data_IF_344386469557
#
_entry.id   IF_344386469557
#
_cell.length_a   1.000
_cell.length_b   1.000
_cell.length_c   1.000
_cell.angle_alpha   90.00
_cell.angle_beta   90.00
_cell.angle_gamma   90.00
#
_symmetry.space_group_name_H-M   'P 1'
#
loop_
_entity.id
_entity.type
_entity.pdbx_description
1 polymer ?
#
# COMPACT_ATOMS: atom_id res chain seq x y z
N UNK A 1 -21.25 -13.49 -25.23
CA UNK A 1 -20.38 -14.49 -26.87
C UNK A 1 -19.45 -13.44 -27.49
N UNK A 2 -18.26 -13.88 -27.53
CA UNK A 2 -17.29 -13.45 -28.25
C UNK A 2 -18.05 -13.03 -30.22
N UNK A 3 -17.97 -12.24 -30.80
CA UNK A 3 -18.44 -12.20 -32.09
C UNK A 3 -17.87 -13.21 -32.68
N UNK A 4 -16.79 -13.90 -33.35
CA UNK A 4 -16.06 -15.26 -33.62
C UNK A 4 -16.60 -16.55 -32.84
N UNK A 5 -16.68 -16.72 -31.52
CA UNK A 5 -17.99 -17.61 -31.08
C UNK A 5 -19.77 -18.15 -31.30
N UNK A 6 -20.25 -16.32 -31.74
CA UNK A 6 -21.07 -16.29 -32.78
C UNK A 6 -21.40 -17.04 -34.12
N UNK A 7 -20.15 -16.66 -34.82
CA UNK A 7 -20.00 -16.87 -36.45
C UNK A 7 -19.52 -18.34 -36.32
N UNK A 8 -19.63 -19.24 -35.25
CA UNK A 8 -18.87 -20.24 -34.96
C UNK A 8 -17.27 -20.42 -35.74
N UNK A 9 -16.83 -19.51 -35.56
CA UNK A 9 -15.18 -19.50 -35.98
C UNK A 9 -14.15 -19.80 -35.23
N UNK A 10 -13.10 -20.50 -35.66
CA UNK A 10 -11.72 -20.91 -34.47
C UNK A 10 -11.47 -19.87 -33.43
N UNK A 11 -11.84 -20.14 -31.97
CA UNK A 11 -11.85 -19.35 -30.71
C UNK A 11 -10.24 -19.88 -30.40
N UNK A 12 -10.03 -18.83 -29.56
CA UNK A 12 -8.80 -18.98 -28.81
C UNK A 12 -8.84 -18.17 -27.16
N UNK A 13 -8.03 -18.05 -26.33
CA UNK A 13 -8.14 -17.21 -25.19
C UNK A 13 -8.28 -16.13 -25.41
N UNK A 14 -8.67 -15.24 -26.51
CA UNK A 14 -9.43 -14.09 -26.87
C UNK A 14 -10.62 -13.52 -26.46
N UNK A 15 -11.55 -15.05 -26.12
CA UNK A 15 -12.92 -15.25 -26.09
C UNK A 15 -13.08 -14.56 -24.59
N UNK A 16 -12.21 -15.21 -23.84
CA UNK A 16 -12.34 -14.90 -22.45
C UNK A 16 -12.33 -13.18 -22.06
N UNK A 17 -11.12 -12.87 -22.50
CA UNK A 17 -11.18 -11.26 -22.63
C UNK A 17 -12.26 -10.79 -23.45
N UNK A 18 -13.14 -10.71 -24.14
CA UNK A 18 -14.10 -10.27 -24.75
C UNK A 18 -15.10 -10.56 -23.64
N UNK A 19 -15.17 -11.47 -22.99
CA UNK A 19 -16.29 -11.60 -22.03
C UNK A 19 -16.25 -10.65 -20.52
N UNK A 20 -14.50 -10.81 -20.28
CA UNK A 20 -13.70 -10.10 -19.08
C UNK A 20 -14.36 -8.53 -19.72
N UNK A 21 -14.35 -8.00 -20.81
CA UNK A 21 -14.47 -6.70 -21.21
C UNK A 21 -16.21 -6.45 -21.18
N UNK A 22 -16.81 -7.62 -21.37
CA UNK A 22 -18.47 -7.45 -21.09
C UNK A 22 -18.53 -7.39 -19.74
N UNK A 23 -17.88 -8.05 -19.15
CA UNK A 23 -18.29 -7.75 -17.54
C UNK A 23 -17.36 -6.71 -16.73
N UNK A 24 -16.77 -6.15 -17.14
CA UNK A 24 -15.96 -4.92 -17.25
C UNK A 24 -17.31 -3.21 -17.46
N UNK A 25 -17.65 -3.96 -18.43
CA UNK A 25 -18.65 -2.50 -18.95
C UNK A 25 -19.80 -2.77 -18.57
N UNK A 26 -20.57 -4.02 -18.17
CA UNK A 26 -21.84 -4.04 -17.15
C UNK A 26 -21.31 -3.71 -15.65
N UNK A 27 -20.22 -4.00 -14.88
CA UNK A 27 -19.83 -3.26 -13.59
C UNK A 27 -19.57 -2.53 -13.49
N UNK A 28 -18.78 -1.12 -14.86
CA UNK A 28 -19.03 0.03 -14.70
C UNK A 28 -20.00 0.92 -15.21
N UNK A 29 -21.14 0.54 -16.00
CA UNK A 29 -22.28 1.37 -16.88
C UNK A 29 -23.27 0.60 -16.01
N UNK A 30 -23.38 -0.39 -14.80
CA UNK A 30 -24.13 -1.02 -14.19
C UNK A 30 -25.56 -1.86 -15.39
N UNK A 31 -25.19 -1.85 -16.52
CA UNK A 31 -26.01 -2.58 -17.37
C UNK A 31 -25.08 -3.40 -18.48
N UNK A 32 -25.59 -4.38 -19.07
CA UNK A 32 -24.78 -4.79 -20.19
C UNK A 32 -24.46 -3.62 -21.33
N UNK A 33 -23.64 -4.33 -22.57
CA UNK A 33 -22.92 -3.14 -23.30
C UNK A 33 -23.66 -3.68 -24.54
N UNK A 34 -24.56 -4.53 -24.40
CA UNK A 34 -25.87 -5.26 -25.44
C UNK A 34 -26.75 -5.20 -24.39
N UNK A 35 -28.52 -4.89 -24.66
CA UNK A 35 -29.32 -5.37 -24.14
C UNK A 35 -30.57 -5.27 -24.73
N UNK A 36 -31.05 -6.59 -25.33
CA UNK A 36 -32.30 -6.57 -26.27
C UNK A 36 -33.15 -7.91 -25.51
N UNK A 37 -34.40 -7.63 -25.70
CA UNK A 37 -35.50 -8.41 -25.57
C UNK A 37 -35.71 -10.32 -26.56
N UNK A 38 -34.44 -10.16 -27.91
CA UNK A 38 -34.38 -10.31 -28.62
C UNK A 38 -33.24 -11.33 -28.92
N UNK A 39 -32.80 -12.45 -28.74
CA UNK A 39 -31.35 -13.03 -29.02
C UNK A 39 -31.06 -12.76 -30.40
N UNK A 40 -31.46 -12.85 -31.52
CA UNK A 40 -32.06 -12.52 -33.02
C UNK A 40 -30.89 -10.37 -32.77
N UNK A 41 -31.49 -10.06 -32.36
CA UNK A 41 -31.38 -8.80 -32.24
C UNK A 41 -29.56 -8.52 -31.65
N UNK A 42 -29.87 -9.27 -30.46
CA UNK A 42 -28.42 -9.57 -29.42
C UNK A 42 -27.18 -10.04 -30.32
N UNK A 43 -27.50 -10.42 -30.99
CA UNK A 43 -26.64 -11.35 -31.84
C UNK A 43 -26.01 -10.11 -33.32
N UNK A 44 -26.83 -9.99 -33.57
CA UNK A 44 -26.65 -8.39 -34.86
C UNK A 44 -26.06 -7.14 -33.69
N UNK A 45 -26.21 -6.72 -32.91
CA UNK A 45 -25.59 -5.75 -32.07
C UNK A 45 -23.98 -6.60 -31.85
N UNK A 46 -23.86 -7.67 -31.39
CA UNK A 46 -22.52 -8.25 -31.44
C UNK A 46 -21.58 -8.39 -32.41
N UNK A 47 -22.35 -8.62 -33.83
CA UNK A 47 -21.67 -9.01 -34.87
C UNK A 47 -21.58 -7.57 -35.85
N UNK A 48 -22.45 -6.62 -35.31
CA UNK A 48 -21.92 -5.65 -36.17
C UNK A 48 -20.60 -3.83 -35.92
N UNK A 49 -19.79 -3.92 -37.10
CA UNK A 49 -18.90 -3.14 -36.31
C UNK A 49 -19.36 -1.79 -36.53
N UNK A 50 -19.68 -1.28 -35.15
CA UNK A 50 -20.04 0.28 -34.75
C UNK A 50 -19.20 1.56 -35.21
N UNK A 51 -19.59 1.93 -36.31
CA UNK A 51 -19.04 3.08 -36.62
C UNK A 51 -19.48 4.19 -35.98
N UNK A 52 -19.22 4.59 -35.31
CA UNK A 52 -19.59 5.87 -34.58
C UNK A 52 -18.46 6.28 -33.26
N UNK A 53 -17.43 6.02 -33.68
CA UNK A 53 -16.53 7.02 -32.28
C UNK A 53 -17.38 8.47 -32.30
N UNK A 54 -17.71 8.74 -31.55
CA UNK A 54 -18.03 10.28 -31.48
C UNK A 54 -16.99 10.68 -29.68
N UNK A 55 -15.91 11.45 -30.30
CA UNK A 55 -14.98 11.94 -30.06
C UNK A 55 -15.34 12.34 -28.38
N UNK A 56 -14.20 12.14 -27.45
CA UNK A 56 -14.30 12.93 -26.06
C UNK A 56 -12.94 13.58 -26.15
N UNK A 57 -12.49 14.57 -27.04
CA UNK A 57 -11.38 15.00 -26.97
C UNK A 57 -11.36 15.83 -25.43
N UNK A 58 -10.55 15.80 -24.36
CA UNK A 58 -10.26 17.21 -23.49
C UNK A 58 -10.18 18.52 -24.03
N UNK A 59 -10.47 19.54 -23.63
CA UNK A 59 -10.50 20.84 -23.94
C UNK A 59 -9.64 21.53 -22.91
N UNK A 60 -9.02 22.08 -23.50
CA UNK A 60 -7.03 22.60 -23.30
C UNK A 60 -8.12 24.08 -22.94
N UNK A 61 -8.02 24.62 -21.58
CA UNK A 61 -8.34 26.40 -21.75
C UNK A 61 -7.26 27.13 -21.27
N UNK A 62 -6.51 27.35 -21.70
CA UNK A 62 -5.36 28.83 -21.58
C UNK A 62 -6.19 29.74 -20.99
N UNK A 63 -5.86 30.34 -20.05
CA UNK A 63 -6.23 31.79 -19.55
C UNK A 63 -4.27 32.68 -19.14
N UNK A 64 -4.62 33.46 -19.42
CA UNK A 64 -3.19 34.49 -19.44
C UNK A 64 -3.20 35.04 -18.39
N UNK A 65 -2.23 35.46 -17.02
CA UNK A 65 -1.59 36.65 -17.08
C UNK A 65 -2.25 37.90 -16.52
N UNK A 66 -1.78 37.69 -15.05
CA UNK A 66 -1.04 38.78 -14.37
C UNK A 66 -1.71 39.17 -12.97
N UNK A 67 -0.11 39.00 -11.86
CA UNK A 67 -0.07 39.84 -10.94
C UNK A 67 1.39 39.96 -10.32
N UNK A 68 1.45 41.01 -9.92
CA UNK A 68 2.63 42.05 -9.64
C UNK A 68 2.91 41.38 -8.14
N UNK A 69 4.78 41.86 -7.75
CA UNK A 69 5.26 41.46 -6.68
C UNK A 69 4.51 42.45 -5.43
N UNK A 70 4.71 41.80 -4.29
CA UNK A 70 5.03 42.64 -3.20
C UNK A 70 6.10 41.61 -2.68
N UNK A 71 7.09 42.19 -2.22
CA UNK A 71 8.23 41.60 -1.12
C UNK A 71 7.32 42.01 0.21
N UNK A 72 7.89 40.96 0.68
CA UNK A 72 7.92 41.16 2.65
C UNK A 72 8.93 40.06 3.07
N UNK A 73 9.54 41.15 4.35
CA UNK A 73 10.80 40.94 4.61
C UNK A 73 11.01 39.61 5.83
N UNK A 74 12.21 38.96 5.52
CA UNK A 74 12.76 38.07 7.14
C UNK A 74 12.64 39.11 7.95
N UNK A 75 12.38 38.31 9.05
CA UNK A 75 12.31 38.95 10.78
C UNK A 75 14.06 37.87 11.23
N UNK A 76 14.64 38.62 11.62
CA UNK A 76 16.35 37.89 11.71
C UNK A 76 15.99 37.26 13.17
N UNK A 77 17.20 36.71 13.21
CA UNK A 77 17.76 35.48 14.19
C UNK A 77 17.50 36.15 15.56
N UNK A 78 17.28 35.47 16.74
CA UNK A 78 17.57 35.88 18.27
C UNK A 78 18.97 35.49 18.90
N UNK A 79 18.85 36.37 19.76
CA UNK A 79 20.24 36.28 20.12
C UNK A 79 20.33 35.35 21.34
N UNK A 80 21.42 34.59 21.25
CA UNK A 80 21.57 33.66 22.68
C UNK A 80 22.07 34.68 24.23
N UNK A 81 20.80 34.83 24.60
CA UNK A 81 21.26 34.62 26.07
C UNK A 81 19.62 35.01 26.80
N UNK A 82 19.72 34.10 27.64
CA UNK A 82 18.65 33.97 29.10
C UNK A 82 16.99 33.30 28.74
N UNK A 83 16.83 32.50 29.09
CA UNK A 83 15.66 32.32 29.79
C UNK A 83 15.99 30.75 29.77
N UNK A 84 15.60 29.99 31.27
CA UNK A 84 15.47 28.46 31.22
C UNK A 84 14.90 28.03 30.48
N UNK A 85 14.96 27.08 29.78
CA UNK A 85 14.40 25.94 28.68
C UNK A 85 13.36 25.37 29.36
N UNK A 86 12.10 25.45 29.23
CA UNK A 86 11.17 24.98 29.28
C UNK A 86 10.49 23.87 27.89
N UNK A 87 11.06 22.77 27.72
CA UNK A 87 10.75 21.59 26.46
C UNK A 87 9.58 22.46 25.66
N UNK A 88 8.59 23.06 26.02
CA UNK A 88 7.69 23.39 24.88
C UNK A 88 8.45 24.52 24.28
N UNK A 89 8.81 25.49 24.40
CA UNK A 89 9.77 26.16 23.50
C UNK A 89 10.49 26.01 22.39
N UNK A 90 11.65 24.91 22.34
CA UNK A 90 12.26 24.09 22.14
C UNK A 90 11.15 23.70 21.01
N UNK A 91 10.23 22.86 21.04
CA UNK A 91 9.53 22.31 19.83
C UNK A 91 9.16 23.15 18.61
N UNK A 92 8.63 24.38 19.32
CA UNK A 92 7.84 25.55 18.70
C UNK A 92 9.06 25.84 17.91
N UNK A 93 9.72 26.14 18.09
CA UNK A 93 11.22 26.58 17.11
C UNK A 93 11.53 25.24 15.96
N UNK A 94 11.56 24.21 16.51
CA UNK A 94 12.28 23.44 15.49
C UNK A 94 11.16 23.19 14.76
N UNK A 95 9.96 23.37 15.02
CA UNK A 95 8.55 23.13 13.75
C UNK A 95 8.63 24.26 12.82
N UNK A 96 9.06 25.70 13.60
CA UNK A 96 9.08 26.51 12.34
C UNK A 96 9.93 26.66 11.84
N UNK A 97 11.85 25.59 12.27
CA UNK A 97 12.58 26.12 11.09
C UNK A 97 12.62 24.68 10.09
N UNK A 98 12.25 23.73 10.53
CA UNK A 98 11.64 22.51 10.03
C UNK A 98 10.73 22.54 8.22
N UNK A 99 10.18 23.77 8.92
CA UNK A 99 9.27 23.73 7.17
C UNK A 99 9.83 24.63 5.93
N UNK A 100 11.04 25.07 6.28
CA UNK A 100 12.01 25.17 5.06
C UNK A 100 13.18 23.67 4.99
N UNK A 101 13.39 23.45 3.50
CA UNK A 101 14.50 22.44 3.26
C UNK A 101 15.79 22.87 4.04
N UNK A 102 16.12 24.10 4.05
CA UNK A 102 17.55 24.14 4.70
C UNK A 102 17.57 23.99 5.79
N UNK A 103 16.32 24.27 6.98
CA UNK A 103 16.38 24.09 8.15
C UNK A 103 16.30 22.79 8.57
N UNK A 104 15.18 22.11 7.80
CA UNK A 104 14.82 20.55 8.01
C UNK A 104 16.41 19.76 7.96
N UNK A 105 17.66 20.33 7.08
CA UNK A 105 18.62 19.83 6.68
C UNK A 105 19.64 20.00 7.99
N UNK A 106 19.50 21.30 8.74
CA UNK A 106 20.48 21.12 9.38
C UNK A 106 19.83 20.89 10.79
N UNK A 107 18.21 20.52 11.05
CA UNK A 107 18.30 19.82 12.36
C UNK A 107 18.41 18.40 12.02
N UNK A 108 18.01 17.96 11.09
CA UNK A 108 18.60 16.60 10.47
C UNK A 108 19.98 15.92 10.92
N UNK A 109 20.77 17.35 11.42
CA UNK A 109 22.21 16.82 11.30
C UNK A 109 22.33 16.81 12.83
N UNK A 110 21.50 17.48 13.62
CA UNK A 110 21.81 17.62 14.71
C UNK A 110 21.31 17.02 15.91
N UNK A 111 22.05 15.73 15.97
CA UNK A 111 21.99 14.85 17.02
C UNK A 111 20.71 14.90 18.58
N UNK A 112 21.27 16.39 19.05
CA UNK A 112 20.79 16.91 20.14
C UNK A 112 19.00 17.30 19.81
N UNK A 113 18.79 18.20 18.34
CA UNK A 113 17.60 18.37 18.30
C UNK A 113 16.81 17.44 17.36
N UNK A 114 16.99 16.23 17.58
CA UNK A 114 16.40 14.81 16.86
C UNK A 114 15.93 14.31 18.33
N UNK A 115 16.96 14.58 19.43
CA UNK A 115 16.70 13.48 20.94
C UNK A 115 15.62 14.65 21.03
N UNK A 116 15.47 15.69 21.14
CA UNK A 116 14.15 16.52 21.40
C UNK A 116 13.27 16.19 20.65
N UNK A 117 13.12 16.17 19.65
CA UNK A 117 11.97 15.58 19.07
C UNK A 117 11.28 14.54 19.10
N UNK A 118 12.76 13.19 19.89
CA UNK A 118 11.48 11.95 20.15
C UNK A 118 11.15 12.01 21.42
N UNK A 119 11.80 12.84 22.29
CA UNK A 119 11.35 12.80 23.74
C UNK A 119 9.63 13.10 23.66
N UNK A 120 9.01 13.70 23.40
CA UNK A 120 7.51 13.47 23.01
C UNK A 120 6.69 12.16 22.89
N UNK A 121 7.57 11.37 21.92
CA UNK A 121 7.04 9.79 21.70
C UNK A 121 7.36 9.16 23.06
N UNK A 122 8.97 9.25 23.49
CA UNK A 122 9.37 8.09 24.25
C UNK A 122 8.72 7.94 25.31
N UNK A 123 8.17 9.23 26.12
CA UNK A 123 7.30 8.90 27.58
C UNK A 123 6.10 8.35 27.12
N UNK A 124 5.81 7.73 26.33
CA UNK A 124 4.57 6.86 26.44
C UNK A 124 4.99 5.12 26.66
N UNK A 125 6.43 5.22 26.37
CA UNK A 125 7.12 3.58 26.81
C UNK A 125 7.45 4.13 28.66
N UNK A 126 7.52 4.85 28.85
CA UNK A 126 7.81 5.22 30.31
C UNK A 126 6.92 4.97 31.20
N UNK A 127 5.74 4.31 31.16
CA UNK A 127 4.54 4.52 32.21
C UNK A 127 3.98 5.39 32.75
N UNK A 128 4.00 6.52 32.52
CA UNK A 128 3.57 7.87 33.04
C UNK A 128 1.86 7.11 34.03
N UNK A 129 1.76 7.04 34.51
CA UNK A 129 0.73 7.05 35.55
C UNK A 129 -0.41 8.58 35.80
N UNK A 130 -1.37 8.23 34.39
CA UNK A 130 -2.36 9.68 34.36
C UNK A 130 -2.50 10.97 35.58
N UNK A 131 -1.68 12.01 34.39
CA UNK A 131 -2.06 13.12 34.01
C UNK A 131 -1.25 13.60 32.73
N UNK A 132 -2.44 14.05 31.78
CA UNK A 132 -2.22 14.86 30.78
C UNK A 132 -2.13 14.21 29.34
N UNK A 133 -2.70 13.31 29.09
CA UNK A 133 -3.08 12.25 27.68
C UNK A 133 -3.43 13.52 26.18
N UNK A 134 -3.78 14.88 26.27
CA UNK A 134 -4.16 15.82 26.02
C UNK A 134 -3.14 16.58 25.30
N UNK A 135 -1.80 16.37 26.14
CA UNK A 135 -0.88 17.74 26.04
C UNK A 135 0.33 16.81 25.14
N UNK A 136 0.46 15.56 25.70
CA UNK A 136 1.22 14.15 25.21
C UNK A 136 0.93 14.22 23.82
N UNK A 137 -0.72 13.95 23.39
CA UNK A 137 -1.20 13.91 22.20
C UNK A 137 -0.76 15.18 21.33
N UNK A 138 -0.76 16.42 21.65
CA UNK A 138 -0.46 17.47 21.03
C UNK A 138 1.07 17.85 20.98
N UNK A 139 1.59 17.49 21.97
CA UNK A 139 3.13 16.94 21.47
C UNK A 139 3.72 16.44 20.47
N UNK A 140 2.96 15.06 20.76
CA UNK A 140 3.81 13.55 19.54
C UNK A 140 3.38 14.46 18.29
N UNK A 141 2.43 15.23 18.04
CA UNK A 141 1.67 15.30 17.00
C UNK A 141 2.42 16.22 16.44
N UNK A 142 2.86 17.55 17.24
CA UNK A 142 3.84 18.37 16.57
C UNK A 142 5.33 17.92 16.22
N UNK A 143 5.68 16.48 17.25
CA UNK A 143 6.96 16.19 16.47
C UNK A 143 7.22 15.16 15.27
N UNK A 144 5.78 14.62 15.24
CA UNK A 144 5.19 13.61 14.04
C UNK A 144 5.40 14.95 13.01
N UNK A 145 4.83 15.66 12.90
CA UNK A 145 4.66 16.88 11.82
C UNK A 145 6.18 16.93 11.72
N UNK A 146 7.63 17.76 12.51
CA UNK A 146 8.47 17.64 12.34
C UNK A 146 9.58 17.04 11.75
N UNK A 147 8.99 15.12 11.88
CA UNK A 147 9.71 14.37 11.23
C UNK A 147 9.10 13.85 10.07
N UNK A 148 7.98 14.51 9.86
CA UNK A 148 7.64 14.51 8.37
C UNK A 148 8.22 15.80 7.60
N UNK A 149 8.64 16.74 7.71
CA UNK A 149 9.08 17.65 7.49
C UNK A 149 10.79 17.38 7.04
N UNK A 150 11.37 16.35 8.08
CA UNK A 150 12.55 16.33 7.80
C UNK A 150 12.99 14.88 7.06
N UNK A 151 11.91 13.98 7.16
CA UNK A 151 11.82 13.14 5.97
C UNK A 151 11.83 13.87 4.55
N UNK A 152 10.59 14.48 4.54
CA UNK A 152 10.55 15.34 3.12
C UNK A 152 11.55 16.05 2.49
N UNK A 153 12.14 16.38 3.37
CA UNK A 153 13.81 17.03 3.08
C UNK A 153 14.95 16.54 2.68
N UNK A 154 14.26 15.32 2.79
CA UNK A 154 16.00 14.22 2.58
C UNK A 154 17.04 14.24 3.85
N UNK A 155 16.63 14.99 4.87
CA UNK A 155 17.41 15.21 6.20
C UNK A 155 18.36 14.04 6.82
N UNK A 156 17.71 13.22 6.58
CA UNK A 156 18.21 11.68 7.33
C UNK A 156 18.33 10.78 6.73
N UNK A 157 19.52 10.93 6.32
CA UNK A 157 20.53 10.62 5.31
C UNK A 157 21.72 8.99 5.85
N UNK A 158 22.05 9.21 7.01
CA UNK A 158 22.53 8.49 7.69
C UNK A 158 21.74 6.67 8.08
N UNK A 159 22.69 5.02 7.38
CA UNK A 159 21.69 4.49 7.59
C UNK A 159 20.96 4.19 9.41
N UNK A 160 22.30 4.29 10.05
CA UNK A 160 22.13 3.94 11.21
C UNK A 160 21.28 4.89 12.47
N UNK A 161 20.79 5.79 11.85
CA UNK A 161 19.64 6.96 12.78
C UNK A 161 18.75 6.53 11.93
N UNK A 162 18.68 6.46 10.52
CA UNK A 162 17.31 5.78 10.45
C UNK A 162 16.46 4.87 10.87
N UNK A 163 17.58 3.71 11.19
CA UNK A 163 17.17 2.38 11.97
C UNK A 163 16.39 2.75 13.21
N UNK A 164 17.26 3.48 13.80
CA UNK A 164 17.05 4.01 15.53
C UNK A 164 15.55 4.68 15.40
N UNK A 165 15.24 5.81 14.37
CA UNK A 165 14.31 6.68 14.19
C UNK A 165 12.93 5.26 13.92
N UNK A 166 12.99 4.31 12.57
CA UNK A 166 11.84 3.27 12.42
C UNK A 166 11.58 2.66 13.78
N UNK A 167 12.71 2.61 14.59
CA UNK A 167 12.70 1.00 15.48
C UNK A 167 11.97 2.31 16.87
N UNK A 168 11.95 3.45 16.83
CA UNK A 168 11.40 4.19 18.07
C UNK A 168 9.54 4.56 17.47
N UNK A 169 9.35 4.93 16.33
CA UNK A 169 8.09 5.43 15.52
C UNK A 169 7.41 3.83 15.71
N UNK A 170 8.43 2.98 15.28
CA UNK A 170 7.47 1.65 15.39
C UNK A 170 6.82 0.82 17.17
N UNK A 171 7.87 1.16 17.34
CA UNK A 171 7.51 0.97 19.37
C UNK A 171 6.75 2.24 19.77
N UNK A 172 6.63 3.24 19.28
CA UNK A 172 5.32 4.21 19.55
C UNK A 172 3.81 3.85 18.80
N UNK A 173 4.04 3.38 17.73
CA UNK A 173 3.26 3.21 17.22
C UNK A 173 2.69 2.03 17.96
N UNK A 174 3.17 1.14 17.70
CA UNK A 174 2.53 -0.22 18.81
C UNK A 174 2.04 0.20 20.12
N UNK A 175 2.70 1.20 21.08
CA UNK A 175 2.08 1.41 22.21
C UNK A 175 0.59 1.79 22.02
N UNK A 176 0.43 2.67 21.02
CA UNK A 176 -1.10 3.47 21.08
C UNK A 176 -1.75 2.60 20.33
N UNK A 177 -1.79 1.59 19.30
CA UNK A 177 -2.25 1.10 19.10
C UNK A 177 -2.84 0.03 19.99
N UNK A 178 -2.09 -0.41 20.81
CA UNK A 178 -2.23 -0.90 22.08
C UNK A 178 -3.36 -0.46 23.53
N UNK A 179 -3.43 0.56 22.96
CA UNK A 179 -4.38 1.97 23.52
C UNK A 179 -5.89 1.54 23.58
N UNK A 180 -6.13 0.97 22.49
CA UNK A 180 -7.64 0.73 21.97
C UNK A 180 -8.66 2.01 22.36
N UNK A 181 -8.02 3.35 22.15
CA UNK A 181 -8.56 4.39 22.13
C UNK A 181 -9.09 4.57 20.90
N UNK A 182 -10.19 5.45 20.40
CA UNK A 182 -10.57 5.98 19.36
C UNK A 182 -9.86 7.61 19.11
N UNK A 183 -9.74 7.95 20.67
CA UNK A 183 -8.33 9.37 20.67
C UNK A 183 -7.63 9.66 20.24
N UNK A 184 -6.54 8.35 20.09
CA UNK A 184 -5.25 8.67 19.83
C UNK A 184 -5.35 7.71 18.11
N UNK A 185 -5.88 7.87 17.48
CA UNK A 185 -6.32 6.97 15.86
C UNK A 185 -5.69 8.19 15.19
N UNK A 186 -5.79 9.25 15.30
CA UNK A 186 -4.94 10.27 14.01
C UNK A 186 -3.42 10.47 14.28
N UNK A 187 -3.27 10.38 15.70
CA UNK A 187 -1.60 10.11 15.94
C UNK A 187 -1.15 8.31 15.23
N UNK A 188 -1.66 7.96 15.39
CA UNK A 188 -1.35 6.45 14.93
C UNK A 188 -1.54 6.88 13.37
N UNK A 189 -2.39 7.25 12.86
CA UNK A 189 -2.37 7.59 11.38
C UNK A 189 -1.24 8.31 10.64
N UNK A 190 -1.34 9.36 11.82
CA UNK A 190 0.50 10.01 11.55
C UNK A 190 1.40 9.44 11.75
N UNK A 191 1.94 8.63 12.53
CA UNK A 191 3.06 7.79 13.04
C UNK A 191 3.45 6.31 11.95
N UNK A 192 2.27 6.29 11.03
CA UNK A 192 2.28 5.28 9.83
C UNK A 192 2.37 5.87 8.65
N UNK A 193 2.14 7.52 8.68
CA UNK A 193 2.20 8.10 7.55
C UNK A 193 3.98 8.59 7.38
N UNK A 194 4.74 8.93 8.59
CA UNK A 194 6.09 9.42 8.38
C UNK A 194 6.82 7.55 8.32
N UNK A 195 6.39 7.01 8.54
CA UNK A 195 6.84 5.79 9.22
C UNK A 195 6.69 5.08 7.17
N UNK A 196 5.36 5.24 6.13
CA UNK A 196 5.67 5.06 4.96
C UNK A 196 6.68 6.08 4.63
N UNK A 197 6.91 7.21 4.80
CA UNK A 197 7.97 7.73 3.99
C UNK A 197 9.00 7.63 4.22
N UNK A 198 9.38 6.93 5.67
CA UNK A 198 10.75 6.45 5.68
C UNK A 198 11.26 4.70 4.79
N UNK A 199 10.16 4.14 5.02
CA UNK A 199 10.10 2.93 4.30
C UNK A 199 10.51 3.15 2.62
N UNK A 200 10.22 4.19 2.40
CA UNK A 200 10.08 4.59 0.65
C UNK A 200 11.58 5.38 0.10
N UNK A 201 12.12 5.76 1.35
CA UNK A 201 13.91 6.61 1.11
C UNK A 201 14.82 5.18 1.33
N UNK A 202 14.52 4.50 2.42
CA UNK A 202 15.70 2.93 2.23
C UNK A 202 15.72 2.39 0.78
N UNK A 203 16.37 2.91 0.27
CA UNK A 203 16.50 2.00 -0.96
C UNK A 203 18.32 1.09 -1.33
N UNK A 204 18.53 0.82 -0.55
CA UNK A 204 19.85 0.40 -0.89
C UNK A 204 20.83 0.65 0.79
N UNK A 205 20.82 1.10 1.79
CA UNK A 205 22.04 0.29 2.95
C UNK A 205 22.21 -0.66 3.31
N UNK A 206 23.36 -1.25 3.11
CA UNK A 206 23.85 -2.78 4.38
C UNK A 206 22.75 -3.41 5.06
N UNK A 207 21.84 -2.38 5.48
CA UNK A 207 20.72 -2.62 6.54
C UNK A 207 19.57 -3.96 6.01
N UNK A 208 19.99 -4.99 5.60
CA UNK A 208 18.80 -5.53 5.23
C UNK A 208 18.06 -6.26 6.24
N UNK A 209 19.47 -7.16 7.01
CA UNK A 209 18.82 -6.95 8.57
C UNK A 209 17.64 -6.79 9.64
N UNK A 210 18.09 -4.87 9.62
CA UNK A 210 17.11 -4.48 10.52
C UNK A 210 15.89 -4.40 9.26
N UNK A 211 15.43 -4.35 7.89
CA UNK A 211 14.47 -4.31 7.31
C UNK A 211 13.56 -4.84 7.57
N UNK A 212 14.01 -6.72 7.56
CA UNK A 212 13.37 -7.63 8.43
C UNK A 212 12.32 -7.00 9.24
N UNK A 213 13.66 -7.40 10.50
CA UNK A 213 12.84 -6.81 11.83
C UNK A 213 11.68 -5.69 11.91
N UNK A 214 11.88 -4.47 11.21
CA UNK A 214 11.05 -3.48 10.87
C UNK A 214 9.49 -4.53 10.41
N UNK A 215 9.81 -5.28 9.28
CA UNK A 215 8.58 -5.86 8.84
C UNK A 215 7.79 -6.49 9.88
N UNK A 216 8.39 -7.24 10.78
CA UNK A 216 7.64 -8.56 11.32
C UNK A 216 7.59 -7.26 12.40
N UNK A 217 7.82 -6.29 12.95
CA UNK A 217 6.77 -5.01 14.18
C UNK A 217 5.89 -4.49 13.11
N UNK A 218 6.13 -4.17 11.98
CA UNK A 218 4.82 -3.70 11.41
C UNK A 218 3.95 -4.74 11.23
N UNK A 219 3.91 -5.50 10.97
CA UNK A 219 2.88 -7.00 10.70
C UNK A 219 2.03 -7.25 11.54
N UNK A 220 2.77 -7.30 12.90
CA UNK A 220 2.15 -7.26 14.29
C UNK A 220 1.29 -6.41 14.66
N UNK A 221 1.55 -5.13 14.44
CA UNK A 221 0.90 -3.75 14.55
C UNK A 221 -0.14 -3.77 13.60
N UNK A 222 -0.11 -4.35 12.65
CA UNK A 222 -1.22 -4.14 11.33
C UNK A 222 -2.40 -5.49 12.00
N UNK A 223 -2.20 -6.36 12.24
CA UNK A 223 -2.71 -6.98 13.01
C UNK A 223 -3.40 -7.21 13.99
N UNK A 224 -2.61 -6.32 14.85
CA UNK A 224 -3.89 -5.03 15.95
C UNK A 224 -4.57 -4.15 15.74
N UNK A 225 -4.37 -3.29 14.63
CA UNK A 225 -4.79 -2.44 13.99
C UNK A 225 -6.18 -3.17 13.67
N UNK A 226 -5.96 -3.78 12.80
CA UNK A 226 -6.97 -4.59 12.22
C UNK A 226 -8.43 -5.61 12.76
N UNK A 227 -7.86 -5.75 14.92
CA UNK A 227 -8.12 -6.95 15.36
C UNK A 227 -9.02 -5.68 16.52
N UNK A 228 -8.61 -4.63 16.84
CA UNK A 228 -8.85 -4.02 17.83
C UNK A 228 -9.19 -2.29 17.87
N UNK A 229 -9.17 -2.09 16.38
CA UNK A 229 -9.04 -0.17 16.01
C UNK A 229 -10.02 -0.30 15.69
N UNK A 230 -11.12 0.70 16.15
CA UNK A 230 -11.96 1.87 15.74
C UNK A 230 -12.19 2.67 15.18
N UNK A 231 -11.78 2.79 13.67
CA UNK A 231 -11.22 3.77 13.03
C UNK A 231 -12.42 4.37 12.12
N UNK A 232 -13.04 4.85 12.27
CA UNK A 232 -14.20 5.86 11.49
C UNK A 232 -14.24 6.08 10.11
N UNK A 233 -12.57 6.87 10.07
CA UNK A 233 -12.19 7.73 9.41
C UNK A 233 -11.41 6.73 7.85
N UNK A 234 -11.45 5.39 8.40
CA UNK A 234 -10.43 4.68 7.61
C UNK A 234 -9.16 5.05 6.94
N UNK A 235 -8.70 6.24 7.85
CA UNK A 235 -7.12 6.56 8.05
C UNK A 235 -5.62 5.64 8.11
N UNK A 236 -6.15 4.65 9.07
CA UNK A 236 -5.15 4.35 9.88
C UNK A 236 -5.38 2.68 9.39
N UNK A 237 -6.31 2.38 8.65
CA UNK A 237 -6.51 0.86 7.81
C UNK A 237 -5.59 1.34 6.25
N UNK A 238 -6.04 2.65 5.89
CA UNK A 238 -5.66 2.97 4.62
C UNK A 238 -3.91 3.20 4.86
N UNK A 239 -3.36 4.10 6.05
CA UNK A 239 -1.86 4.52 5.99
C UNK A 239 -1.16 2.65 6.21
N UNK A 240 -1.84 2.10 6.97
CA UNK A 240 -1.07 0.62 7.50
C UNK A 240 -1.03 -0.12 6.28
N UNK A 241 -2.12 0.07 5.72
CA UNK A 241 -1.89 -1.11 4.32
C UNK A 241 -1.10 -0.53 3.28
N UNK A 242 -0.34 0.83 3.12
CA UNK A 242 -0.01 1.36 2.68
C UNK A 242 1.37 1.11 2.69
N UNK A 243 1.76 1.02 3.90
CA UNK A 243 3.23 0.69 4.75
C UNK A 243 3.90 -0.79 4.10
N UNK A 244 2.45 -1.66 4.37
CA UNK A 244 2.96 -2.97 4.15
C UNK A 244 3.04 -3.28 2.49
N UNK A 245 2.25 -2.09 1.75
CA UNK A 245 2.57 -2.45 0.56
C UNK A 245 3.85 -1.93 -0.05
N UNK A 246 4.37 -0.61 0.55
CA UNK A 246 5.42 -0.34 0.36
C UNK A 246 6.45 -1.16 0.34
N UNK A 247 6.67 -2.17 1.64
CA UNK A 247 7.50 -3.05 2.11
C UNK A 247 7.42 -4.07 0.88
N UNK A 248 6.59 -4.69 0.07
CA UNK A 248 6.08 -5.92 -0.50
C UNK A 248 6.78 -5.31 -2.32
N UNK A 249 6.19 -4.04 -2.68
CA UNK A 249 6.27 -3.24 -3.57
C UNK A 249 8.14 -3.43 -4.42
N UNK A 250 7.93 -4.56 -5.41
CA UNK A 250 9.18 -4.50 -5.79
C UNK A 250 10.22 -2.95 -6.09
N UNK A 251 10.96 -3.03 -5.34
CA UNK A 251 11.64 -1.36 -5.40
C UNK A 251 13.01 -1.89 -6.28
N UNK A 252 13.20 -1.22 -7.42
CA UNK A 252 14.28 -1.00 -8.57
C UNK A 252 15.60 -2.07 -8.12
N UNK A 253 16.10 -3.27 -8.91
CA UNK A 253 17.37 -3.87 -8.55
C UNK A 253 18.41 -3.07 -8.28
N UNK A 254 18.86 -3.30 -7.26
CA UNK A 254 20.14 -3.30 -6.26
C UNK A 254 20.81 -4.49 -6.07
N UNK A 255 21.72 -5.10 -6.06
CA UNK A 255 22.53 -6.15 -5.61
C UNK A 255 21.66 -7.62 -5.55
N UNK A 256 21.34 -8.14 -6.60
CA UNK A 256 20.33 -9.64 -6.22
C UNK A 256 20.88 -10.92 -5.22
N UNK A 257 21.60 -10.48 -4.86
CA UNK A 257 22.12 -11.93 -3.42
C UNK A 257 21.46 -11.45 -2.06
N UNK A 258 22.01 -10.41 -1.94
CA UNK A 258 21.76 -9.92 -0.34
C UNK A 258 19.70 -10.12 -0.23
N UNK A 259 19.46 -8.98 -1.09
CA UNK A 259 17.87 -8.72 -1.13
C UNK A 259 16.95 -9.99 -1.13
N UNK A 260 17.43 -11.04 -2.32
CA UNK A 260 16.31 -12.43 -2.30
C UNK A 260 16.24 -12.84 -0.94
N UNK A 261 17.49 -12.87 0.09
CA UNK A 261 17.30 -13.31 1.38
C UNK A 261 16.49 -13.07 2.53
N UNK A 262 16.62 -11.71 2.19
CA UNK A 262 15.35 -10.82 2.95
C UNK A 262 14.01 -11.03 2.99
N UNK A 263 14.07 -11.00 1.31
CA UNK A 263 12.83 -10.63 0.92
C UNK A 263 12.43 -12.52 0.93
N UNK A 264 12.66 -13.34 0.48
CA UNK A 264 12.47 -14.69 1.33
C UNK A 264 11.97 -14.26 2.92
N UNK A 265 12.77 -14.17 3.51
CA UNK A 265 11.93 -13.56 5.06
C UNK A 265 11.14 -12.87 5.49
N UNK A 266 10.51 -11.90 4.64
CA UNK A 266 9.50 -11.28 4.52
C UNK A 266 8.54 -11.75 4.23
N UNK A 267 8.42 -12.48 3.23
CA UNK A 267 7.48 -14.04 2.37
C UNK A 267 7.09 -14.66 3.37
N UNK A 268 8.06 -15.47 3.40
CA UNK A 268 7.86 -16.62 4.73
C UNK A 268 7.21 -16.17 5.85
N UNK A 269 7.97 -15.13 6.69
CA UNK A 269 7.03 -14.43 7.83
C UNK A 269 5.85 -14.07 7.39
N UNK A 270 5.32 -13.13 5.85
CA UNK A 270 3.95 -12.72 5.93
C UNK A 270 3.19 -14.21 5.97
N UNK A 271 3.29 -15.30 5.39
CA UNK A 271 2.48 -16.73 5.43
C UNK A 271 2.43 -17.08 6.91
N UNK A 272 3.16 -17.40 7.36
CA UNK A 272 3.52 -17.82 9.06
C UNK A 272 2.44 -17.01 9.60
N UNK A 273 2.29 -15.62 9.68
CA UNK A 273 1.74 -14.45 10.34
C UNK A 273 0.36 -14.66 10.11
N UNK A 274 0.06 -15.05 8.73
CA UNK A 274 -1.27 -15.01 8.47
C UNK A 274 -1.57 -13.44 7.43
N UNK A 275 -0.79 -13.10 7.36
CA UNK A 275 -1.22 -11.76 6.68
C UNK A 275 -2.16 -11.56 5.67
N UNK A 276 -2.51 -12.04 4.86
CA UNK A 276 -3.37 -12.36 4.01
C UNK A 276 -4.87 -12.08 4.96
N UNK A 277 -4.89 -12.94 5.46
CA UNK A 277 -6.16 -12.95 6.74
C UNK A 277 -6.77 -11.80 7.13
N UNK A 278 -5.68 -10.82 7.68
CA UNK A 278 -5.47 -9.90 8.07
C UNK A 278 -5.70 -8.56 7.10
N UNK A 279 -4.98 -8.85 5.76
CA UNK A 279 -5.53 -7.85 5.08
C UNK A 279 -7.29 -8.10 4.23
N UNK A 280 -7.43 -9.39 4.47
CA UNK A 280 -8.92 -9.67 3.92
C UNK A 280 -10.02 -9.56 4.81
N UNK A 281 -9.32 -9.45 6.18
CA UNK A 281 -10.58 -9.14 7.49
C UNK A 281 -10.42 -7.29 7.11
N UNK A 282 -9.28 -6.40 6.77
CA UNK A 282 -9.40 -5.17 6.31
C UNK A 282 -10.38 -4.86 5.52
N UNK A 283 -10.08 -5.44 3.99
CA UNK A 283 -11.37 -5.66 3.37
C UNK A 283 -12.73 -5.72 3.97
N UNK A 284 -12.73 -6.88 4.58
CA UNK A 284 -14.44 -6.99 5.23
C UNK A 284 -14.72 -6.08 6.07
N UNK A 285 -13.99 -5.58 6.42
CA UNK A 285 -14.35 -3.90 7.99
C UNK A 285 -14.81 -3.34 6.75
N UNK A 286 -14.05 -2.77 5.49
CA UNK A 286 -14.07 -1.50 5.08
C UNK A 286 -15.14 -1.73 4.43
N UNK A 287 -15.60 -2.64 3.10
CA UNK A 287 -16.50 -2.95 2.86
C UNK A 287 -18.14 -3.25 3.06
N UNK A 288 -17.78 -3.40 4.94
CA UNK A 288 -19.05 -3.51 5.71
C UNK A 288 -19.43 -2.05 5.79
N UNK A 289 -18.57 -0.87 5.98
CA UNK A 289 -18.93 -0.05 6.22
C UNK A 289 -19.15 1.17 4.53
N UNK A 290 -18.63 0.73 3.83
CA UNK A 290 -19.26 1.13 2.37
C UNK A 290 -20.75 0.63 1.91
N UNK A 291 -20.67 -0.81 2.44
CA UNK A 291 -22.48 -1.26 2.14
C UNK A 291 -22.98 -0.26 3.12
N UNK A 292 -22.68 0.30 4.25
CA UNK A 292 -23.92 1.45 4.62
C UNK A 292 -23.79 2.73 4.09
N UNK A 293 -23.20 3.02 2.95
CA UNK A 293 -23.05 4.25 2.75
C UNK A 293 -22.00 4.72 3.21
N UNK A 294 -21.28 4.78 4.23
CA UNK A 294 -19.92 5.91 3.96
C UNK A 294 -18.59 5.24 2.94
N UNK A 295 -18.11 6.55 2.77
CA UNK A 295 -17.39 6.22 1.69
C UNK A 295 -15.91 7.03 2.75
N UNK A 296 -15.70 6.73 3.58
CA UNK A 296 -14.19 6.41 4.31
C UNK A 296 -13.75 5.98 4.33
N UNK A 297 -14.02 4.40 4.06
CA UNK A 297 -13.53 3.24 4.33
C UNK A 297 -12.87 2.97 2.83
N UNK A 298 -13.17 3.99 1.81
CA UNK A 298 -12.89 3.89 0.36
C UNK A 298 -11.55 3.42 -0.21
N UNK A 299 -10.55 4.27 0.60
CA UNK A 299 -8.56 4.46 0.57
C UNK A 299 -8.31 2.92 1.14
N UNK A 300 -8.88 2.85 2.60
CA UNK A 300 -9.24 1.87 3.34
C UNK A 300 -9.11 0.91 2.03
N UNK A 301 -10.02 0.13 1.62
CA UNK A 301 -10.61 -0.79 0.75
C UNK A 301 -9.15 -0.94 -0.50
N UNK A 302 -8.66 0.54 -0.94
CA UNK A 302 -8.10 0.73 -2.14
C UNK A 302 -6.62 0.15 -1.56
N UNK A 303 -6.21 0.50 -0.59
CA UNK A 303 -4.72 0.29 -0.08
C UNK A 303 -4.85 -1.55 0.15
N UNK A 304 -5.71 -1.90 0.85
CA UNK A 304 -5.76 -3.21 1.37
C UNK A 304 -6.08 -4.05 -0.23
N UNK A 305 -6.32 -3.84 -0.99
CA UNK A 305 -6.51 -4.44 -2.64
C UNK A 305 -4.85 -4.03 -3.11
N UNK A 306 -4.02 -3.22 -2.62
CA UNK A 306 -2.70 -3.02 -3.33
C UNK A 306 -1.79 -3.69 -2.70
N UNK A 307 -2.15 -3.46 -1.22
CA UNK A 307 -1.13 -4.56 -0.32
C UNK A 307 -1.23 -6.31 -0.86
N UNK A 308 -2.55 -6.43 -0.64
CA UNK A 308 -2.81 -7.95 -0.89
C UNK A 308 -2.11 -8.46 -2.66
N UNK A 309 -2.65 -7.50 -4.08
CA UNK A 309 -1.73 -7.58 -5.29
C UNK A 309 0.01 -7.99 -4.92
N UNK A 310 0.33 -6.90 -4.61
CA UNK A 310 1.79 -6.58 -3.88
C UNK A 310 2.37 -7.92 -3.32
N UNK A 311 1.41 -8.47 -2.18
CA UNK A 311 2.01 -10.09 -1.13
C UNK A 311 1.88 -11.13 -2.94
N UNK A 312 0.56 -11.13 -3.39
CA UNK A 312 0.66 -12.08 -4.83
C UNK A 312 1.81 -12.07 -5.60
N UNK A 313 2.09 -10.92 -6.30
CA UNK A 313 2.93 -10.09 -7.03
C UNK A 313 4.42 -10.80 -6.31
N UNK A 314 4.92 -10.19 -5.50
CA UNK A 314 5.90 -10.71 -4.58
C UNK A 314 6.45 -12.30 -4.73
N UNK A 315 5.64 -13.20 -4.29
CA UNK A 315 5.63 -14.55 -4.22
C UNK A 315 5.43 -14.71 -5.80
N UNK A 316 4.89 -14.56 -7.15
CA UNK A 316 5.15 -14.89 -7.70
C UNK A 316 6.64 -14.16 -8.82
N UNK A 317 7.11 -13.09 -8.61
CA UNK A 317 8.31 -12.48 -8.59
C UNK A 317 9.62 -13.78 -8.06
N UNK A 318 8.84 -14.08 -6.83
CA UNK A 318 10.37 -14.87 -6.22
C UNK A 318 10.30 -16.24 -6.79
N UNK A 319 8.60 -16.56 -7.12
CA UNK A 319 8.96 -18.28 -7.35
C UNK A 319 9.52 -18.58 -8.83
N UNK A 320 9.40 -17.19 -9.72
CA UNK A 320 9.66 -17.06 -11.19
C UNK A 320 11.30 -16.86 -10.76
N UNK A 321 11.91 -16.04 -10.39
CA UNK A 321 13.65 -16.16 -10.04
C UNK A 321 14.26 -17.01 -9.28
N UNK A 322 13.44 -18.30 -8.15
CA UNK A 322 13.89 -19.97 -8.11
C UNK A 322 14.11 -20.62 -8.60
N UNK A 323 13.16 -20.15 -9.54
CA UNK A 323 12.66 -21.55 -10.87
C UNK A 323 13.20 -21.02 -12.49
N UNK A 324 14.29 -20.14 -12.50
CA UNK A 324 15.10 -19.35 -13.71
C UNK A 324 15.23 -20.66 -14.57
N UNK A 325 14.99 -21.97 -14.63
CA UNK A 325 15.36 -23.23 -15.09
C UNK A 325 14.05 -23.71 -15.84
N UNK A 326 12.79 -23.04 -15.33
CA UNK A 326 11.79 -23.51 -15.52
C UNK A 326 10.68 -22.81 -16.78
N UNK A 327 12.09 -21.31 -17.73
CA UNK A 327 11.09 -21.06 -18.52
C UNK A 327 11.27 -22.17 -19.96
N UNK A 328 9.93 -22.09 -20.89
CA UNK A 328 9.96 -23.72 -21.22
C UNK A 328 11.30 -23.09 -22.78
N UNK A 329 12.09 -22.45 -23.22
CA UNK A 329 12.96 -22.62 -23.95
C UNK A 329 14.04 -23.78 -23.92
N UNK A 330 14.31 -24.20 -22.73
CA UNK A 330 15.02 -25.66 -22.56
C UNK A 330 14.52 -26.81 -22.85
N UNK A 331 12.74 -27.14 -22.85
CA UNK A 331 12.30 -27.69 -23.42
C UNK A 331 11.99 -27.70 -25.33
N UNK A 332 12.87 -26.67 -25.61
CA UNK A 332 12.54 -26.79 -27.29
C UNK A 332 14.34 -27.02 -27.61
N UNK A 333 15.16 -27.27 -26.88
CA UNK A 333 16.89 -27.68 -27.13
C UNK A 333 17.23 -29.62 -27.15
N UNK A 334 16.12 -29.78 -26.49
CA UNK A 334 16.42 -31.16 -26.82
C UNK A 334 15.03 -32.16 -27.49
N UNK A 335 15.86 -32.06 -29.02
CA UNK A 335 15.93 -33.23 -29.89
C UNK A 335 15.86 -34.52 -29.39
N UNK A 336 15.21 -35.31 -28.35
CA UNK A 336 14.71 -36.47 -27.97
C UNK A 336 13.71 -36.87 -28.12
N UNK A 337 12.66 -37.81 -28.34
CA UNK A 337 11.80 -38.28 -28.35
C UNK A 337 11.70 -39.79 -27.35
N UNK A 338 12.41 -39.09 -26.07
CA UNK A 338 12.81 -40.28 -24.98
C UNK A 338 11.63 -39.24 -23.99
N UNK A 339 10.98 -38.50 -24.02
CA UNK A 339 10.00 -38.20 -22.40
C UNK A 339 9.17 -38.29 -22.72
N UNK A 340 8.53 -39.14 -22.98
CA UNK A 340 6.67 -38.97 -22.96
C UNK A 340 6.33 -39.47 -21.42
N UNK A 341 7.82 -39.17 -20.50
CA UNK A 341 7.09 -39.55 -18.97
C UNK A 341 6.65 -38.44 -18.09
N UNK A 342 5.37 -37.53 -18.38
CA UNK A 342 4.76 -36.33 -18.17
C UNK A 342 3.81 -36.36 -16.91
N UNK A 343 4.40 -38.00 -16.40
CA UNK A 343 3.55 -38.36 -14.71
C UNK A 343 4.31 -37.96 -14.11
N UNK A 344 5.88 -37.68 -13.85
CA UNK A 344 6.81 -37.53 -12.66
C UNK A 344 7.07 -36.20 -13.04
N UNK A 345 6.58 -34.56 -13.81
CA UNK A 345 7.05 -33.83 -13.96
C UNK A 345 5.84 -32.87 -13.49
N UNK A 346 4.62 -32.79 -13.26
CA UNK A 346 3.03 -32.85 -12.81
C UNK A 346 3.26 -32.71 -11.10
N UNK A 347 4.09 -33.66 -10.77
CA UNK A 347 3.97 -33.93 -9.15
C UNK A 347 4.91 -32.95 -8.14
N UNK A 348 5.55 -32.29 -9.37
CA UNK A 348 6.20 -30.69 -8.47
C UNK A 348 5.23 -29.26 -8.27
N UNK A 349 4.84 -29.52 -9.61
CA UNK A 349 3.27 -28.35 -10.32
C UNK A 349 2.17 -28.56 -8.97
N UNK A 350 1.97 -29.98 -8.35
CA UNK A 350 1.00 -30.37 -7.57
C UNK A 350 1.31 -29.91 -5.51
N UNK A 351 2.67 -29.25 -5.49
CA UNK A 351 2.82 -29.10 -4.31
C UNK A 351 2.37 -27.43 -4.09
N UNK A 352 1.33 -27.25 -3.43
CA UNK A 352 0.69 -26.04 -3.46
C UNK A 352 1.98 -24.74 -2.94
N UNK A 353 2.02 -24.28 -4.17
CA UNK A 353 2.75 -22.95 -3.88
C UNK A 353 2.51 -22.29 -2.93
N UNK A 354 3.12 -21.84 -2.30
CA UNK A 354 2.66 -20.17 -0.79
C UNK A 354 1.98 -19.33 -1.56
N UNK A 355 2.43 -19.04 -2.93
CA UNK A 355 1.60 -18.11 -3.75
C UNK A 355 -0.01 -18.31 -4.16
N UNK A 356 -0.17 -20.08 -4.30
CA UNK A 356 -1.66 -20.39 -4.42
C UNK A 356 -2.07 -20.45 -3.05
N UNK A 357 -1.36 -21.07 -2.00
CA UNK A 357 -2.43 -20.51 -0.88
C UNK A 357 -2.62 -19.23 -0.34
N UNK A 358 -1.85 -18.30 -0.48
CA UNK A 358 -2.42 -16.55 -0.75
C UNK A 358 -3.58 -16.65 -1.79
N UNK A 359 -3.64 -16.76 -2.88
CA UNK A 359 -4.70 -16.85 -4.29
C UNK A 359 -6.02 -17.49 -3.29
N UNK A 360 -5.83 -18.63 -2.95
CA UNK A 360 -6.87 -19.62 -2.68
C UNK A 360 -7.35 -18.97 -0.89
N UNK A 361 -6.74 -18.14 -0.39
CA UNK A 361 -6.94 -17.61 0.71
C UNK A 361 -8.30 -16.42 0.77
N UNK A 362 -7.50 -15.41 -0.41
CA UNK A 362 -8.57 -14.48 -1.13
C UNK A 362 -9.59 -14.72 -1.90
N UNK A 363 -9.57 -15.79 -2.68
CA UNK A 363 -10.69 -16.36 -3.63
C UNK A 363 -11.40 -16.75 -2.19
N UNK A 364 -11.35 -17.83 -1.57
CA UNK A 364 -12.33 -17.82 -0.39
C UNK A 364 -12.97 -16.15 0.44
N UNK A 365 -11.94 -15.98 0.35
CA UNK A 365 -12.53 -14.61 1.81
C UNK A 365 -13.79 -14.14 0.64
N UNK A 366 -13.32 -13.76 -0.59
CA UNK A 366 -14.21 -12.93 -1.88
C UNK A 366 -15.64 -13.59 -2.22
N UNK A 367 -15.52 -14.76 -2.27
CA UNK A 367 -16.60 -16.20 -2.47
C UNK A 367 -17.60 -15.85 -1.38
N UNK A 368 -17.32 -16.22 0.21
CA UNK A 368 -17.89 -15.74 1.53
C UNK A 368 -18.49 -14.66 2.26
N UNK A 369 -17.67 -13.50 1.97
CA UNK A 369 -17.99 -12.09 2.48
C UNK A 369 -18.51 -11.70 1.27
N UNK A 370 -19.78 -11.13 1.37
CA UNK A 370 -20.49 -9.98 0.34
C UNK A 370 -19.77 -8.68 0.78
N UNK A 371 -18.92 -8.78 2.02
CA UNK A 371 -18.05 -7.22 2.68
C UNK A 371 -16.96 -7.15 1.66
N UNK A 372 -16.42 -8.48 1.50
CA UNK A 372 -15.07 -8.12 0.43
C UNK A 372 -15.25 -7.71 -1.07
N UNK A 373 -16.23 -8.06 -1.48
CA UNK A 373 -17.01 -8.27 -2.44
C UNK A 373 -17.44 -6.61 -2.93
N UNK A 374 -18.10 -6.23 -1.47
CA UNK A 374 -18.42 -4.64 -2.08
C UNK A 374 -17.61 -3.69 -1.81
N UNK A 375 -16.46 -4.18 -0.94
CA UNK A 375 -14.93 -3.50 -1.01
C UNK A 375 -13.96 -3.70 -2.28
N UNK A 376 -13.84 -4.66 -2.87
CA UNK A 376 -13.22 -4.82 -4.23
C UNK A 376 -13.81 -3.78 -5.27
N UNK A 377 -15.36 -4.23 -5.19
CA UNK A 377 -16.14 -3.66 -6.71
C UNK A 377 -15.89 -2.18 -6.42
N UNK A 378 -15.94 -1.73 -5.42
CA UNK A 378 -16.34 -0.23 -5.01
C UNK A 378 -14.34 0.39 -5.50
N UNK A 379 -13.70 -0.26 -5.03
CA UNK A 379 -12.25 0.06 -5.47
C UNK A 379 -12.02 0.33 -7.08
N UNK A 380 -12.92 -0.90 -7.98
CA UNK A 380 -12.88 -0.46 -9.71
C UNK A 380 -13.75 0.99 -9.85
N UNK A 381 -14.82 0.83 -8.98
CA UNK A 381 -14.99 2.65 -9.24
C UNK A 381 -14.68 4.02 -8.64
N UNK A 382 -13.46 3.97 -8.47
CA UNK A 382 -12.62 4.87 -7.60
C UNK A 382 -11.97 5.95 -8.88
N UNK A 383 -11.31 5.24 -9.90
CA UNK A 383 -10.61 5.88 -10.94
C UNK A 383 -9.35 5.98 -10.77
N UNK A 384 -8.65 5.60 -9.68
CA UNK A 384 -7.42 5.42 -9.05
C UNK A 384 -7.20 4.26 -9.71
N UNK A 385 -5.51 4.47 -10.74
CA UNK A 385 -5.06 3.61 -11.60
C UNK A 385 -4.53 2.54 -10.55
N UNK A 386 -3.68 2.65 -9.75
CA UNK A 386 -3.04 1.89 -8.50
C UNK A 386 -4.01 0.67 -8.04
N UNK A 387 -4.91 1.02 -7.54
CA UNK A 387 -6.14 0.47 -7.22
C UNK A 387 -6.81 -0.05 -7.74
N UNK A 388 -7.44 0.17 -8.79
CA UNK A 388 -8.27 -0.02 -10.22
C UNK A 388 -7.55 -1.38 -10.82
N UNK A 389 -5.72 -1.25 -11.30
CA UNK A 389 -5.54 -2.30 -11.69
C UNK A 389 -5.16 -3.35 -10.56
N UNK A 390 -4.74 -3.05 -9.17
CA UNK A 390 -4.92 -4.20 -8.27
C UNK A 390 -5.92 -5.38 -8.09
N UNK A 391 -7.27 -4.40 -8.13
CA UNK A 391 -8.60 -4.96 -8.26
C UNK A 391 -8.95 -6.20 -9.23
N UNK A 392 -8.21 -5.38 -10.11
CA UNK A 392 -8.51 -6.15 -11.67
C UNK A 392 -7.68 -7.30 -11.19
N UNK A 393 -6.46 -7.35 -11.29
CA UNK A 393 -5.48 -8.45 -10.96
C UNK A 393 -5.50 -9.88 -9.95
N UNK A 394 -6.43 -9.21 -8.74
CA UNK A 394 -6.93 -10.18 -7.93
C UNK A 394 -8.38 -10.83 -8.14
N UNK A 395 -9.02 -10.16 -8.70
CA UNK A 395 -10.23 -10.93 -9.70
C UNK A 395 -9.55 -11.30 -10.93
N UNK A 396 -8.80 -11.70 -11.43
CA UNK A 396 -8.24 -12.48 -12.57
C UNK A 396 -7.59 -13.49 -11.50
N UNK A 397 -7.29 -13.61 -10.56
CA UNK A 397 -6.33 -14.67 -9.85
C UNK A 397 -7.57 -15.50 -8.99
N UNK A 398 -8.62 -14.67 -8.56
CA UNK A 398 -9.48 -15.42 -7.97
C UNK A 398 -11.22 -15.81 -8.27
#
# INVERSE_FOLDING_TARGET
>A
MAPELVREQPYSHTVDLWSLGVILYESFVGQPPFYTNSVHALIQHIVKPQSDAKKYSPNTVQGNSALHALHDEFPGFSNPNDVKQTGNLALDGLENNSRTVNGAQIIGQEYEALALIFLPTKKWSEGSQNACRDQDIVHSSQSLRILSNLVAAGALQSGGILDEIMCELLNFTAILVGLKSSDVNELVAKSFSVTKILLAENNGSDAATSYFKHWVVLVEIFSQVVSHIEDASGRVFCVSCACITTILAPKGIASPSVINESLKQILDHAVTSRLVDHLCLCLATSGASLRFGSTNMLLAACEACRAIWSLMDAHEIFFVKENLSLFPLDALRSHSLARLDIRDHARGWLAETEAAKVVDAVTRAFVRSKSVQFAIVNCLHQRVEPALSAAIHILSRC
#
